data_IF_720456923695
#
_entry.id   IF_720456923695
#
_cell.length_a   1.000
_cell.length_b   1.000
_cell.length_c   1.000
_cell.angle_alpha   90.00
_cell.angle_beta   90.00
_cell.angle_gamma   90.00
#
_symmetry.space_group_name_H-M   'P 1'
#
loop_
_entity.id
_entity.type
_entity.pdbx_description
1 polymer ?
#
# COMPACT_ATOMS: atom_id res chain seq x y z
N UNK A 1 11.64 12.36 8.66
CA UNK A 1 10.33 12.23 9.74
C UNK A 1 10.07 11.10 9.58
N UNK A 2 9.03 10.72 10.80
CA UNK A 2 8.81 9.28 10.70
C UNK A 2 6.92 10.11 10.35
N UNK A 3 6.30 8.66 9.49
CA UNK A 3 5.16 8.89 9.47
C UNK A 3 4.25 7.59 9.62
N UNK A 4 3.13 8.05 9.76
CA UNK A 4 1.82 7.46 10.36
C UNK A 4 0.68 7.45 9.78
N UNK A 5 -0.43 5.91 9.81
CA UNK A 5 -1.53 6.10 9.53
C UNK A 5 -2.75 6.40 10.24
N UNK A 6 -3.90 7.07 9.79
CA UNK A 6 -4.51 7.28 11.03
C UNK A 6 -5.92 6.98 9.88
N UNK A 7 -7.13 6.67 10.56
CA UNK A 7 -8.60 6.54 10.48
C UNK A 7 -9.15 8.16 10.24
N UNK A 8 -10.17 8.60 8.76
CA UNK A 8 -10.64 9.90 8.92
C UNK A 8 -10.58 10.48 10.09
N UNK A 9 -11.78 9.67 10.70
CA UNK A 9 -12.60 9.71 12.28
C UNK A 9 -11.58 10.74 13.39
N UNK A 10 -10.46 9.88 13.30
CA UNK A 10 -9.30 10.38 13.67
C UNK A 10 -8.18 12.07 13.35
N UNK A 11 -8.82 12.19 12.25
CA UNK A 11 -8.84 13.63 11.74
C UNK A 11 -9.69 15.00 12.15
N UNK A 12 -8.79 16.28 12.95
CA UNK A 12 -10.17 16.27 13.45
C UNK A 12 -9.75 18.31 12.42
N UNK A 13 -10.28 19.48 12.76
CA UNK A 13 -10.28 20.36 11.98
C UNK A 13 -8.65 20.99 11.86
N UNK A 14 -8.19 20.94 13.25
CA UNK A 14 -6.56 20.97 13.07
C UNK A 14 -5.83 20.40 14.12
N UNK A 15 -6.37 19.16 14.51
CA UNK A 15 -4.85 17.94 15.16
C UNK A 15 -5.88 16.86 14.58
N UNK A 16 -4.32 15.99 14.58
CA UNK A 16 -5.42 14.36 14.66
C UNK A 16 -4.80 13.44 16.01
N UNK A 17 -5.43 12.76 16.27
CA UNK A 17 -5.66 12.15 17.42
C UNK A 17 -4.83 10.44 16.91
N UNK A 18 -4.13 10.10 17.24
CA UNK A 18 -3.24 8.93 16.89
C UNK A 18 -3.58 7.81 17.96
N UNK A 19 -3.94 6.74 18.00
CA UNK A 19 -4.21 5.79 18.94
C UNK A 19 -4.31 4.29 18.37
N UNK A 20 -4.22 3.30 19.12
CA UNK A 20 -3.79 1.79 18.79
C UNK A 20 -2.49 1.48 18.79
N UNK A 21 -1.37 0.77 17.79
CA UNK A 21 -0.50 0.19 18.00
C UNK A 21 0.96 1.52 17.61
N UNK A 22 0.39 2.65 16.98
CA UNK A 22 1.38 3.66 16.79
C UNK A 22 1.46 4.31 18.35
N UNK A 23 0.63 4.51 19.18
CA UNK A 23 1.08 4.85 20.26
C UNK A 23 2.12 4.43 20.99
N UNK A 24 1.93 3.45 21.30
CA UNK A 24 3.01 2.50 21.65
C UNK A 24 4.63 2.82 20.67
N UNK A 25 4.27 2.45 19.40
CA UNK A 25 5.91 2.96 18.56
C UNK A 25 6.44 4.42 18.93
N UNK A 26 5.37 5.54 18.75
CA UNK A 26 5.63 6.84 18.80
C UNK A 26 6.60 7.06 20.33
N UNK A 27 5.47 6.40 21.40
CA UNK A 27 6.04 7.07 22.85
C UNK A 27 8.05 5.98 23.37
N UNK A 28 7.31 4.80 23.07
CA UNK A 28 8.59 3.40 23.49
C UNK A 28 9.50 2.97 22.53
N UNK A 29 9.34 3.21 21.42
CA UNK A 29 10.10 2.67 20.25
C UNK A 29 10.98 3.69 19.77
N UNK A 30 10.39 4.75 19.18
CA UNK A 30 11.08 5.62 18.60
C UNK A 30 11.09 7.27 19.86
N UNK A 31 10.57 6.50 21.07
CA UNK A 31 10.80 7.73 22.14
C UNK A 31 11.11 8.93 21.42
N UNK A 32 9.96 9.79 20.90
CA UNK A 32 9.77 11.08 20.43
C UNK A 32 8.62 11.66 21.32
N UNK A 33 9.06 13.12 21.57
CA UNK A 33 8.69 14.14 22.38
C UNK A 33 8.03 15.13 21.48
N UNK A 34 6.97 15.60 22.61
CA UNK A 34 6.22 16.91 22.24
C UNK A 34 6.89 17.81 21.59
N UNK A 35 6.46 18.31 20.44
CA UNK A 35 7.35 19.14 19.97
C UNK A 35 8.16 18.84 18.36
N UNK A 36 8.27 17.62 18.18
CA UNK A 36 8.78 16.93 17.12
C UNK A 36 7.67 17.03 16.41
N UNK A 37 8.06 16.75 14.66
CA UNK A 37 7.22 16.49 14.12
C UNK A 37 7.44 15.33 13.25
N UNK A 38 6.03 15.05 12.85
CA UNK A 38 5.72 13.77 12.35
C UNK A 38 4.91 13.93 11.10
N UNK A 39 4.53 13.13 9.71
CA UNK A 39 3.84 13.05 8.77
C UNK A 39 2.94 12.44 9.51
N UNK A 40 1.44 12.41 8.82
CA UNK A 40 0.47 11.34 9.36
C UNK A 40 -0.36 11.43 8.04
N UNK A 41 -0.93 10.02 7.33
CA UNK A 41 -1.77 10.14 6.33
C UNK A 41 -2.86 9.71 6.98
N UNK A 42 -4.18 9.77 5.94
CA UNK A 42 -5.53 9.57 5.81
C UNK A 42 -5.92 8.57 5.19
N UNK A 43 -6.57 7.60 5.65
CA UNK A 43 -7.37 6.82 4.34
C UNK A 43 -7.73 7.12 3.09
N UNK A 44 -7.77 8.62 3.10
CA UNK A 44 -8.23 9.55 1.29
C UNK A 44 -6.84 9.51 0.40
N UNK A 45 -5.90 9.18 1.09
CA UNK A 45 -4.60 9.62 0.99
C UNK A 45 -4.48 11.21 1.15
N UNK A 46 -4.31 11.65 1.82
CA UNK A 46 -4.19 12.73 2.19
C UNK A 46 -2.84 12.98 3.16
N UNK A 47 -1.90 13.74 2.94
CA UNK A 47 -0.67 13.87 4.11
C UNK A 47 -1.10 15.18 4.97
N UNK A 48 -0.73 15.12 5.88
CA UNK A 48 -0.36 16.57 7.35
C UNK A 48 0.89 16.40 7.53
N UNK A 49 1.50 17.38 7.32
CA UNK A 49 3.03 17.56 8.36
C UNK A 49 2.35 18.12 9.92
N UNK A 50 2.61 17.20 10.99
CA UNK A 50 2.22 17.58 12.14
C UNK A 50 3.19 17.95 13.18
N UNK A 51 2.71 18.72 14.47
CA UNK A 51 3.91 18.47 15.46
C UNK A 51 3.39 18.07 16.59
N UNK A 52 3.97 17.25 17.34
CA UNK A 52 3.61 16.08 18.59
C UNK A 52 2.88 17.37 19.55
N UNK A 53 1.66 17.49 20.17
CA UNK A 53 1.28 18.37 21.03
C UNK A 53 1.18 17.40 22.69
N UNK A 54 1.29 16.25 22.67
CA UNK A 54 1.05 15.53 23.83
C UNK A 54 1.00 13.99 23.86
N UNK A 55 1.73 13.18 24.28
CA UNK A 55 1.77 11.54 24.44
C UNK A 55 1.44 10.91 25.44
N UNK A 56 0.40 10.66 25.88
CA UNK A 56 0.08 9.32 27.03
C UNK A 56 -0.24 8.01 26.25
N UNK A 57 -0.47 7.51 27.30
CA UNK A 57 -0.28 5.72 27.01
C UNK A 57 -1.25 5.25 26.29
N UNK A 58 -2.59 5.94 26.00
CA UNK A 58 -3.63 5.37 24.82
C UNK A 58 -3.66 5.95 23.90
N UNK A 59 -3.26 7.79 23.56
CA UNK A 59 -3.03 8.35 22.38
C UNK A 59 -2.16 9.27 22.11
N UNK A 60 -1.87 9.63 20.92
CA UNK A 60 -0.72 10.62 20.98
C UNK A 60 -1.67 12.05 19.89
N UNK A 61 -1.77 13.45 20.56
CA UNK A 61 -2.19 14.57 19.91
C UNK A 61 -1.08 15.02 19.32
N UNK A 62 -1.97 15.41 17.76
CA UNK A 62 -1.11 16.48 16.99
C UNK A 62 -1.50 17.51 16.18
N UNK A 63 -0.85 18.65 16.23
CA UNK A 63 -1.07 20.14 15.37
C UNK A 63 -0.97 19.82 13.83
N UNK A 64 -1.78 19.79 13.19
CA UNK A 64 -1.72 20.28 11.92
C UNK A 64 -1.05 21.37 11.79
N UNK A 65 -0.08 21.45 11.10
CA UNK A 65 1.27 22.74 10.24
C UNK A 65 0.99 22.53 9.09
N UNK A 66 1.01 21.82 8.24
CA UNK A 66 0.36 21.77 6.66
C UNK A 66 -0.12 20.53 6.04
N UNK A 67 -0.69 20.87 5.25
CA UNK A 67 -1.45 19.38 4.24
C UNK A 67 -0.84 19.91 2.83
N UNK A 68 -0.46 18.14 2.76
CA UNK A 68 0.33 18.16 1.75
C UNK A 68 -0.73 17.11 0.24
N UNK A 69 -1.66 18.05 -0.19
CA UNK A 69 -2.90 17.45 -1.41
C UNK A 69 -2.09 16.66 -2.30
N UNK A 70 -1.39 17.07 -2.69
CA UNK A 70 -0.59 16.34 -3.93
C UNK A 70 -0.57 15.19 -3.75
N UNK A 71 0.27 14.89 -2.64
CA UNK A 71 0.70 13.45 -2.67
C UNK A 71 1.86 12.97 -3.36
N UNK A 72 2.22 11.50 -2.96
CA UNK A 72 3.34 10.52 -3.68
C UNK A 72 2.73 9.72 -4.83
N UNK A 73 1.71 9.73 -4.47
CA UNK A 73 0.27 8.82 -5.39
C UNK A 73 0.77 8.92 -6.76
N UNK A 74 0.89 7.52 -7.54
CA UNK A 74 0.79 7.40 -8.65
C UNK A 74 -1.06 8.20 -9.36
N UNK A 75 -0.67 8.82 -10.24
CA UNK A 75 -2.83 9.11 -10.86
C UNK A 75 -3.15 7.61 -11.27
N UNK A 76 -2.72 6.94 -11.42
CA UNK A 76 -2.91 5.96 -11.90
C UNK A 76 -2.86 4.58 -10.83
N UNK A 77 -3.68 3.81 -10.65
CA UNK A 77 -4.29 2.34 -9.80
C UNK A 77 -3.40 1.53 -10.21
N UNK A 78 -2.08 0.66 -9.86
CA UNK A 78 -1.68 -0.14 -10.56
C UNK A 78 -1.70 -1.64 -9.83
N UNK A 79 -2.56 -2.65 -10.28
CA UNK A 79 -2.39 -3.91 -9.79
C UNK A 79 -2.03 -5.32 -10.36
N UNK A 80 -1.25 -5.56 -8.94
CA UNK A 80 -0.25 -6.51 -9.59
C UNK A 80 -0.48 -8.22 -9.53
N UNK A 81 -1.18 -9.00 -10.16
CA UNK A 81 -1.25 -10.02 -10.30
C UNK A 81 -0.27 -11.02 -9.91
N UNK A 82 0.02 -11.63 -8.78
CA UNK A 82 1.65 -12.54 -8.84
C UNK A 82 1.54 -14.06 -8.50
N UNK A 83 1.80 -15.03 -9.24
CA UNK A 83 2.08 -16.08 -9.16
C UNK A 83 2.30 -16.57 -7.40
N UNK A 84 2.13 -17.35 -6.68
CA UNK A 84 2.65 -17.72 -5.42
C UNK A 84 4.21 -18.40 -5.65
N UNK A 85 5.25 -17.61 -5.22
CA UNK A 85 6.52 -17.86 -5.41
C UNK A 85 7.32 -19.18 -4.23
N UNK A 86 7.82 -19.50 -4.52
CA UNK A 86 8.55 -20.19 -3.60
C UNK A 86 8.94 -19.46 -2.38
N UNK A 87 8.99 -20.10 -1.27
CA UNK A 87 9.80 -19.03 0.11
C UNK A 87 8.93 -17.91 0.08
N UNK A 88 10.13 -17.05 1.07
CA UNK A 88 10.06 -15.60 1.29
C UNK A 88 9.87 -14.61 0.01
N UNK A 89 10.26 -15.18 -1.12
CA UNK A 89 10.12 -14.45 -1.84
C UNK A 89 8.67 -13.24 -2.63
N UNK A 90 7.50 -14.11 -2.11
CA UNK A 90 6.19 -13.28 -2.17
C UNK A 90 6.33 -12.11 -1.14
N UNK A 91 7.16 -11.63 0.23
CA UNK A 91 7.65 -10.80 0.90
C UNK A 91 8.33 -9.95 0.51
N UNK A 92 9.23 -9.98 -0.15
CA UNK A 92 10.14 -9.45 -0.96
C UNK A 92 9.90 -8.52 -2.33
N UNK A 93 9.02 -9.11 -3.15
CA UNK A 93 8.03 -8.73 -4.28
C UNK A 93 6.85 -7.81 -3.82
N UNK A 94 6.44 -7.96 -2.59
CA UNK A 94 5.01 -7.27 -1.67
C UNK A 94 5.67 -5.76 -1.39
N UNK A 95 7.39 -5.72 -0.70
CA UNK A 95 8.23 -4.64 -0.46
C UNK A 95 8.52 -3.91 -1.06
N UNK A 96 9.00 -4.12 -2.37
CA UNK A 96 9.84 -3.40 -3.49
C UNK A 96 8.46 -3.21 -4.26
N UNK A 97 7.37 -3.79 -4.89
CA UNK A 97 6.48 -3.23 -5.30
C UNK A 97 5.65 -1.77 -4.65
N UNK A 98 5.41 -2.29 -3.37
CA UNK A 98 4.67 -1.03 -2.84
C UNK A 98 5.99 0.16 -2.47
N UNK A 99 7.82 -0.25 -2.74
CA UNK A 99 8.17 1.20 -2.74
C UNK A 99 7.96 1.97 -4.30
N UNK A 100 7.83 1.04 -5.17
CA UNK A 100 7.57 1.53 -6.32
C UNK A 100 5.80 1.76 -7.26
N UNK A 101 5.20 2.11 -5.85
CA UNK A 101 4.03 2.75 -6.19
C UNK A 101 2.55 1.55 -6.61
N UNK A 102 3.17 0.45 -6.42
CA UNK A 102 1.77 -0.67 -6.54
C UNK A 102 0.46 0.24 -5.44
N UNK A 103 -0.60 -0.25 -6.23
CA UNK A 103 -2.22 -0.28 -5.34
C UNK A 103 -2.88 -1.02 -4.34
N UNK A 104 -2.40 -2.87 -5.23
CA UNK A 104 -3.18 -3.84 -5.07
C UNK A 104 -1.91 -4.69 -5.48
N UNK A 105 -1.84 -6.00 -4.09
CA UNK A 105 -1.22 -6.98 -4.57
C UNK A 105 -2.05 -8.10 -4.76
N UNK A 106 -2.32 -8.46 -5.58
CA UNK A 106 -2.96 -9.76 -5.57
C UNK A 106 -2.62 -11.54 -5.64
N UNK A 107 -2.57 -11.79 -4.88
CA UNK A 107 -1.49 -13.75 -4.84
C UNK A 107 -2.60 -14.63 -6.30
N UNK A 108 -2.07 -15.39 -6.69
CA UNK A 108 -2.51 -16.06 -7.70
C UNK A 108 -1.85 -17.31 -7.18
N UNK A 109 -2.99 -18.71 -7.20
CA UNK A 109 -2.77 -19.98 -7.13
C UNK A 109 -2.18 -20.77 -8.24
N UNK A 110 -1.54 -20.51 -9.40
CA UNK A 110 -1.09 -20.80 -10.31
C UNK A 110 -1.09 -22.74 -10.48
N UNK A 111 -1.14 -23.38 -11.53
CA UNK A 111 -0.91 -24.88 -11.58
C UNK A 111 0.31 -25.21 -10.89
N UNK A 112 1.24 -24.84 -11.69
CA UNK A 112 2.63 -24.82 -11.42
C UNK A 112 3.15 -23.81 -9.98
N UNK A 113 2.86 -23.92 -9.03
CA UNK A 113 3.11 -23.01 -7.46
C UNK A 113 3.06 -24.34 -7.15
N UNK A 114 4.33 -24.25 -6.58
CA UNK A 114 5.05 -25.19 -5.39
C UNK A 114 4.10 -24.87 -4.12
N UNK A 115 3.17 -23.49 -3.94
CA UNK A 115 3.06 -23.15 -2.52
C UNK A 115 1.54 -23.24 -2.73
N UNK A 116 1.05 -24.62 -2.16
CA UNK A 116 -0.38 -24.60 -2.12
C UNK A 116 -1.06 -24.17 -0.49
N UNK A 117 -1.77 -23.51 -0.44
CA UNK A 117 -2.06 -22.27 0.39
C UNK A 117 -3.66 -23.40 1.10
N UNK A 118 -4.19 -23.56 2.17
CA UNK A 118 -5.13 -23.79 2.53
C UNK A 118 -5.93 -22.48 3.01
N UNK A 119 -7.27 -22.42 3.31
CA UNK A 119 -7.60 -21.12 3.92
C UNK A 119 -6.91 -20.36 4.66
N UNK A 120 -6.77 -21.22 5.93
CA UNK A 120 -6.31 -20.72 7.15
C UNK A 120 -4.45 -20.14 6.94
N UNK A 121 -4.11 -21.16 6.43
CA UNK A 121 -3.14 -20.68 5.87
C UNK A 121 -2.68 -19.07 5.15
N UNK A 122 -4.06 -19.04 4.15
CA UNK A 122 -4.14 -17.66 3.28
C UNK A 122 -3.99 -16.82 4.03
N UNK A 123 -5.26 -17.27 4.64
CA UNK A 123 -5.64 -15.85 5.79
C UNK A 123 -4.32 -15.17 6.74
N UNK A 124 -3.70 -16.78 7.47
CA UNK A 124 -2.08 -15.76 8.13
C UNK A 124 -1.51 -15.70 7.52
N UNK A 125 -0.98 -16.07 6.04
CA UNK A 125 -0.06 -15.32 4.90
C UNK A 125 -0.19 -13.94 4.74
N UNK A 126 -1.61 -13.83 4.42
CA UNK A 126 -2.14 -12.54 4.11
C UNK A 126 -1.87 -11.23 5.20
N UNK A 127 -2.10 -11.46 6.20
CA UNK A 127 -2.03 -10.41 7.57
C UNK A 127 -0.68 -10.63 7.71
N UNK A 128 0.22 -11.19 7.43
CA UNK A 128 1.84 -11.07 7.25
C UNK A 128 2.25 -10.29 6.03
N UNK A 129 1.46 -10.46 4.76
CA UNK A 129 1.91 -9.68 3.82
C UNK A 129 1.57 -8.38 4.22
N UNK A 130 0.12 -8.10 4.92
CA UNK A 130 -0.26 -6.93 4.79
C UNK A 130 0.57 -5.94 5.74
N UNK A 131 1.01 -6.53 6.61
CA UNK A 131 2.13 -5.83 7.70
C UNK A 131 3.22 -5.11 7.11
N UNK A 132 3.47 -6.59 5.92
CA UNK A 132 4.80 -5.38 5.34
C UNK A 132 4.92 -4.73 4.35
N UNK A 133 3.30 -4.76 3.80
CA UNK A 133 2.73 -3.82 2.58
C UNK A 133 2.91 -2.38 3.47
N UNK A 134 2.24 -2.23 4.60
CA UNK A 134 2.11 -1.17 5.48
C UNK A 134 3.15 -0.79 6.29
N UNK A 135 4.79 -1.37 6.24
CA UNK A 135 5.80 -1.24 6.53
C UNK A 135 6.54 -1.20 5.69
N UNK A 136 6.56 -1.09 4.26
CA UNK A 136 7.18 -0.29 3.02
C UNK A 136 6.41 0.81 2.87
N UNK A 137 5.44 0.95 2.96
CA UNK A 137 4.46 1.92 2.99
C UNK A 137 4.91 3.23 3.96
N UNK A 138 5.23 3.06 5.07
CA UNK A 138 5.36 3.92 6.24
C UNK A 138 7.06 4.53 5.28
N UNK A 139 7.94 3.42 5.38
CA UNK A 139 9.34 3.94 4.83
C UNK A 139 9.44 4.53 3.54
N UNK A 140 8.58 3.95 2.51
CA UNK A 140 8.58 5.08 1.54
C UNK A 140 8.41 6.42 1.20
N UNK A 141 7.20 6.64 2.17
CA UNK A 141 6.37 7.71 2.55
C UNK A 141 5.63 7.72 1.66
N UNK A 142 4.76 6.32 1.35
CA UNK A 142 3.49 6.71 0.37
C UNK A 142 2.02 6.59 1.48
N UNK A 143 1.58 8.01 0.41
CA UNK A 143 -0.22 8.33 1.48
C UNK A 143 -0.97 7.08 1.40
N UNK A 144 -0.88 5.89 0.53
CA UNK A 144 -2.17 5.28 0.58
C UNK A 144 -1.21 3.49 1.30
N UNK A 145 -1.68 2.89 1.87
CA UNK A 145 -1.17 1.56 2.02
C UNK A 145 -1.66 0.79 1.27
N UNK A 146 -1.02 -0.31 0.33
CA UNK A 146 -1.59 -1.31 -0.67
C UNK A 146 -2.89 -1.92 -0.02
N UNK A 147 -3.38 -2.49 -0.80
CA UNK A 147 -4.05 -3.98 -0.31
C UNK A 147 -3.51 -4.83 -0.72
N UNK A 148 -3.40 -5.76 0.32
CA UNK A 148 -2.88 -7.57 -0.17
C UNK A 148 -4.14 -7.96 0.36
N UNK A 149 -4.85 -9.04 -1.72
CA UNK A 149 -6.09 -9.29 -1.50
C UNK A 149 -5.89 -11.18 -0.91
N UNK A 150 -6.77 -11.69 -0.71
CA UNK A 150 -6.83 -13.18 -0.58
C UNK A 150 -6.14 -14.10 -1.89
N UNK A 151 -5.82 -14.99 -2.03
CA UNK A 151 -4.96 -15.66 -2.84
C UNK A 151 -6.29 -15.90 -3.67
N UNK A 152 -6.09 -15.84 -4.99
CA UNK A 152 -7.24 -16.08 -6.52
C UNK A 152 -6.44 -17.39 -7.18
N UNK A 153 -7.90 -17.97 -7.52
CA UNK A 153 -7.10 -19.07 -8.19
C UNK A 153 -6.75 -18.29 -9.93
N UNK A 154 -6.34 -18.68 -10.61
CA UNK A 154 -5.90 -18.19 -12.36
C UNK A 154 -7.41 -17.85 -12.78
N UNK A 155 -8.43 -18.64 -12.92
CA UNK A 155 -9.69 -18.50 -13.08
C UNK A 155 -10.03 -17.10 -12.53
N UNK A 156 -10.19 -17.54 -11.87
CA UNK A 156 -10.68 -15.89 -11.02
C UNK A 156 -9.19 -14.41 -10.96
N UNK A 157 -8.67 -14.67 -11.32
CA UNK A 157 -7.79 -13.98 -11.51
C UNK A 157 -7.80 -13.44 -13.10
N UNK A 158 -8.13 -14.27 -14.10
CA UNK A 158 -8.63 -13.59 -15.23
C UNK A 158 -9.63 -12.60 -15.42
N UNK A 159 -10.66 -13.10 -14.53
CA UNK A 159 -12.28 -12.53 -14.27
C UNK A 159 -11.85 -11.35 -13.64
N UNK A 160 -11.04 -10.81 -13.30
CA UNK A 160 -11.02 -9.96 -12.35
C UNK A 160 -10.11 -8.60 -13.17
N UNK A 161 -9.13 -9.05 -13.77
CA UNK A 161 -8.47 -8.17 -14.33
C UNK A 161 -9.39 -8.29 -16.11
N UNK A 162 -10.59 -8.55 -16.33
CA UNK A 162 -11.19 -8.19 -17.17
C UNK A 162 -11.64 -6.58 -17.04
N UNK A 163 -12.36 -6.67 -15.90
CA UNK A 163 -12.58 -5.16 -15.17
C UNK A 163 -11.70 -4.14 -14.91
N UNK A 164 -10.30 -4.20 -15.33
CA UNK A 164 -9.31 -3.16 -15.56
C UNK A 164 -9.10 -2.66 -16.92
N UNK A 165 -8.76 -1.60 -17.14
CA UNK A 165 -8.59 -0.45 -18.27
C UNK A 165 -7.62 -1.33 -19.43
N UNK A 166 -6.15 -1.32 -18.70
CA UNK A 166 -5.42 -1.79 -19.05
C UNK A 166 -4.62 -3.11 -18.74
N UNK A 167 -4.58 -3.99 -19.11
CA UNK A 167 -4.20 -5.49 -18.68
C UNK A 167 -2.55 -5.96 -19.50
N UNK A 168 -1.37 -6.01 -18.55
CA UNK A 168 -0.52 -6.29 -19.40
C UNK A 168 0.34 -8.07 -18.57
N UNK A 169 0.72 -8.59 -19.83
CA UNK A 169 1.61 -9.74 -18.79
C UNK A 169 2.92 -9.66 -19.88
N UNK A 170 3.60 -9.69 -19.16
CA UNK A 170 4.79 -9.79 -19.44
C UNK A 170 5.50 -11.26 -19.85
N UNK A 171 6.23 -11.27 -20.80
CA UNK A 171 6.09 -12.69 -21.72
C UNK A 171 8.37 -12.44 -21.65
N UNK A 172 8.50 -13.55 -21.13
CA UNK A 172 10.22 -13.22 -21.45
C UNK A 172 11.16 -13.95 -22.24
N UNK A 173 9.79 -14.10 -23.41
CA UNK A 173 10.59 -14.38 -24.55
C UNK A 173 10.45 -13.11 -25.69
N UNK A 174 10.24 -12.29 -24.73
CA UNK A 174 9.91 -11.28 -26.41
C UNK A 174 11.20 -10.00 -25.70
N UNK A 175 11.50 -9.81 -27.05
CA UNK A 175 13.24 -9.28 -26.73
C UNK A 175 12.83 -8.13 -27.20
N UNK A 176 13.51 -7.03 -26.52
CA UNK A 176 13.24 -5.60 -27.31
C UNK A 176 12.39 -4.29 -26.03
N UNK A 177 12.44 -3.13 -25.85
CA UNK A 177 11.80 -2.68 -24.74
C UNK A 177 11.36 -1.65 -25.49
N UNK A 178 11.10 -1.61 -27.02
CA UNK A 178 10.21 -0.60 -28.24
C UNK A 178 9.23 -0.75 -27.63
N UNK A 179 8.35 -2.15 -28.08
CA UNK A 179 6.92 -2.24 -27.97
C UNK A 179 6.47 -2.02 -26.70
N UNK A 180 7.67 -2.55 -25.31
CA UNK A 180 6.51 -2.18 -24.28
C UNK A 180 6.80 -0.63 -24.16
N UNK A 181 8.04 -0.01 -24.58
CA UNK A 181 7.57 1.53 -23.99
C UNK A 181 6.34 1.97 -24.97
N UNK A 182 6.33 1.76 -26.14
CA UNK A 182 5.06 1.98 -26.94
C UNK A 182 3.27 1.91 -26.16
N UNK A 183 3.24 0.68 -25.64
CA UNK A 183 2.55 0.47 -24.80
C UNK A 183 2.21 0.74 -23.71
N UNK A 184 3.40 1.63 -23.17
CA UNK A 184 3.04 2.44 -22.01
C UNK A 184 2.76 3.64 -22.15
N UNK A 185 3.13 4.36 -23.66
CA UNK A 185 3.12 5.45 -23.82
C UNK A 185 1.95 5.79 -24.30
N UNK A 186 0.97 4.43 -24.66
CA UNK A 186 -0.33 4.43 -25.40
C UNK A 186 -1.45 4.60 -24.20
N UNK A 187 -1.38 4.22 -23.10
CA UNK A 187 -1.96 4.22 -21.47
C UNK A 187 -2.90 5.93 -21.48
N UNK A 188 -3.68 5.90 -21.68
CA UNK A 188 -4.41 7.14 -21.20
C UNK A 188 -4.31 7.66 -19.65
N UNK A 189 -4.01 9.28 -19.99
CA UNK A 189 -3.92 9.48 -18.80
C UNK A 189 -5.54 9.56 -17.97
N UNK A 190 -5.40 9.02 -16.69
CA UNK A 190 -6.58 8.94 -16.10
C UNK A 190 -7.44 7.45 -16.13
N UNK A 191 -6.87 6.56 -17.23
CA UNK A 191 -7.46 5.32 -17.35
C UNK A 191 -7.90 4.16 -16.38
N UNK A 192 -7.81 4.23 -14.98
CA UNK A 192 -8.16 3.73 -14.08
C UNK A 192 -8.53 4.44 -12.76
N UNK A 193 -9.60 5.23 -13.18
CA UNK A 193 -10.42 6.14 -12.54
C UNK A 193 -12.11 5.57 -12.38
N UNK A 194 -12.37 4.37 -12.58
CA UNK A 194 -13.37 3.64 -12.86
C UNK A 194 -14.09 3.10 -11.93
N UNK A 195 -14.10 3.33 -10.31
CA UNK A 195 -14.55 2.48 -8.83
C UNK A 195 -14.85 3.08 -8.10
N UNK A 196 -15.59 4.24 -8.63
CA UNK A 196 -16.47 5.55 -7.63
C UNK A 196 -17.62 5.75 -8.72
N UNK A 197 -18.50 4.67 -9.06
CA UNK A 197 -20.10 5.22 -9.00
C UNK A 197 -20.43 3.84 -8.40
#
# INVERSE_FOLDING_TARGET
MYQFFVEDEQVQQDRICIVGGDVNHIGHVLRMKTGEKIRISDQSGRSYFCRILEITEEEVWAQIEDTDEMGTEFSHKVYLFQGLPKSDKMELIIQKTVELGVYTVIPVAMKNCVVKLDEKKAQSKCKRWQAIAESAAKQSKRTVIPQIQMPLSWKQALEEAKELDVVLVPYENERGMEATREIFRSIPEGAMSRSEE
#
